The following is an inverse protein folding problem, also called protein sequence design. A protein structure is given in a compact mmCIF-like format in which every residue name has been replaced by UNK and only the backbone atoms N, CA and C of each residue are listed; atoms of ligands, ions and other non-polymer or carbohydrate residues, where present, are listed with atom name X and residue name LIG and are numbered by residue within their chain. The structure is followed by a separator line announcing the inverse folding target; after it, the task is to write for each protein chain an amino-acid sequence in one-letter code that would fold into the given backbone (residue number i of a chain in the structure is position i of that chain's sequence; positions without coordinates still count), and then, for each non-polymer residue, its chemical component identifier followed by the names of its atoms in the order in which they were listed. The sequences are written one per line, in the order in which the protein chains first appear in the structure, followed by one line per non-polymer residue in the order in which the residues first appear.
data_IF_638551634577
#
_entry.id   IF_638551634577
#
_cell.length_a   1.000
_cell.length_b   1.000
_cell.length_c   1.000
_cell.angle_alpha   90.00
_cell.angle_beta   90.00
_cell.angle_gamma   90.00
#
_symmetry.space_group_name_H-M   'P 1'
#
loop_
_entity.id
_entity.type
_entity.pdbx_description
1 polymer ?
#
# COMPACT_ATOMS: atom_id res chain seq x y z
N UNK A 1 0.88 -17.18 2.90
CA UNK A 1 2.59 -16.92 3.32
C UNK A 1 1.84 -15.99 4.79
N UNK A 2 2.68 -16.19 6.16
CA UNK A 2 1.55 -15.23 7.11
C UNK A 2 2.46 -14.15 7.33
N UNK A 3 1.28 -13.04 8.03
CA UNK A 3 2.02 -11.54 8.08
C UNK A 3 1.36 -11.66 9.34
N UNK A 4 2.12 -11.12 10.05
CA UNK A 4 1.94 -10.18 11.54
C UNK A 4 2.17 -8.44 11.45
N UNK A 5 1.76 -7.92 10.42
CA UNK A 5 1.90 -6.48 10.22
C UNK A 5 0.75 -5.65 11.03
N UNK A 6 0.85 -5.02 11.82
CA UNK A 6 0.18 -3.95 12.96
C UNK A 6 -0.10 -3.11 12.57
N UNK A 7 -1.75 -2.27 12.75
CA UNK A 7 -1.87 -0.91 12.55
C UNK A 7 -1.05 0.37 12.86
N UNK A 8 0.02 0.95 12.31
CA UNK A 8 0.91 1.73 12.28
C UNK A 8 0.94 2.67 11.06
N UNK A 9 1.61 3.95 11.55
CA UNK A 9 1.75 4.62 10.16
C UNK A 9 2.44 3.83 9.00
N UNK A 10 1.82 4.57 8.33
CA UNK A 10 1.83 3.71 6.78
C UNK A 10 3.79 3.37 6.26
N UNK A 11 4.07 4.26 6.42
CA UNK A 11 5.65 3.90 6.12
C UNK A 11 6.13 2.90 7.04
N UNK A 12 6.12 2.11 8.20
CA UNK A 12 6.56 1.42 8.86
C UNK A 12 5.71 0.40 8.60
N UNK A 13 4.43 0.48 8.47
CA UNK A 13 3.68 -0.52 8.17
C UNK A 13 4.02 -1.21 7.10
N UNK A 14 4.37 -0.05 5.77
CA UNK A 14 4.74 -0.59 4.44
C UNK A 14 6.41 -1.30 4.48
N UNK A 15 7.11 -0.55 5.17
CA UNK A 15 8.29 -1.40 5.74
C UNK A 15 8.27 -2.91 6.05
N UNK A 16 7.69 -2.99 7.28
CA UNK A 16 7.85 -3.95 8.14
C UNK A 16 6.88 -5.25 7.03
N UNK A 17 5.84 -4.78 6.29
CA UNK A 17 5.38 -5.81 5.50
C UNK A 17 6.31 -6.07 4.16
N UNK A 18 6.87 -5.30 3.34
CA UNK A 18 7.87 -5.57 2.36
C UNK A 18 8.79 -6.47 2.94
N UNK A 19 9.53 -6.41 4.53
CA UNK A 19 10.69 -7.65 5.00
C UNK A 19 9.88 -8.30 4.86
N UNK A 20 8.65 -8.66 5.75
CA UNK A 20 8.12 -10.33 5.94
C UNK A 20 7.70 -10.24 4.56
N UNK A 21 7.26 -10.29 3.52
CA UNK A 21 6.93 -10.49 1.91
C UNK A 21 8.17 -10.69 1.19
N UNK A 22 9.08 -10.29 1.22
CA UNK A 22 10.34 -10.16 1.05
C UNK A 22 10.29 -9.49 -0.58
N UNK A 23 9.65 -8.44 -0.79
CA UNK A 23 9.52 -8.06 -2.11
C UNK A 23 9.92 -6.54 -1.83
N UNK A 24 9.76 -5.84 -2.63
CA UNK A 24 10.55 -4.38 -2.94
C UNK A 24 9.55 -3.58 -3.02
N UNK A 25 9.76 -2.67 -1.91
CA UNK A 25 8.19 -1.30 -2.00
C UNK A 25 8.88 -0.01 -2.34
N UNK A 26 8.34 0.18 -3.31
CA UNK A 26 8.74 1.72 -3.43
C UNK A 26 7.67 2.90 -3.15
N UNK A 27 7.90 3.71 -2.28
CA UNK A 27 6.54 4.80 -1.54
C UNK A 27 7.55 5.68 -1.47
N UNK A 28 6.79 7.11 -1.70
CA UNK A 28 7.09 8.58 -1.57
C UNK A 28 6.91 9.15 0.08
N UNK A 29 7.26 9.21 0.95
CA UNK A 29 7.37 9.43 2.09
C UNK A 29 6.48 10.61 2.35
N UNK A 30 6.62 11.55 1.71
CA UNK A 30 5.11 12.26 1.24
C UNK A 30 3.73 12.29 0.95
N UNK A 31 4.11 10.75 0.37
CA UNK A 31 2.22 10.09 -0.15
C UNK A 31 2.15 9.40 1.57
N UNK A 32 3.13 9.17 1.80
CA UNK A 32 2.91 8.50 3.27
C UNK A 32 1.98 9.31 4.21
N UNK A 33 2.50 10.51 4.92
CA UNK A 33 2.60 11.65 5.48
C UNK A 33 1.12 11.51 6.28
N UNK A 34 1.46 10.88 7.98
CA UNK A 34 0.10 11.30 8.38
C UNK A 34 -0.92 10.41 7.77
N UNK A 35 -0.66 9.17 7.05
CA UNK A 35 -1.45 8.08 6.72
C UNK A 35 -1.53 6.92 8.04
N UNK A 36 -2.47 6.03 8.25
CA UNK A 36 -2.11 5.04 9.26
C UNK A 36 -2.76 4.45 8.82
N UNK A 37 -2.43 2.84 8.21
CA UNK A 37 -2.61 1.39 7.71
C UNK A 37 -3.43 0.69 8.63
N UNK A 38 -4.36 -0.24 8.30
CA UNK A 38 -4.73 -1.24 9.02
C UNK A 38 -3.74 -2.22 9.73
N UNK A 39 -4.34 -3.28 10.13
CA UNK A 39 -3.14 -4.38 10.43
C UNK A 39 -3.85 -5.68 9.74
N UNK A 40 -2.68 -6.26 9.42
CA UNK A 40 -2.77 -7.43 8.15
C UNK A 40 -2.12 -8.92 9.21
N UNK A 41 -3.30 -9.35 9.43
CA UNK A 41 -2.81 -10.78 9.99
C UNK A 41 -3.52 -12.34 9.45
N UNK A 42 -2.14 -13.24 9.50
CA UNK A 42 -2.86 -14.44 9.41
C UNK A 42 -2.19 -15.27 7.69
N UNK A 43 -2.63 -16.41 7.71
CA UNK A 43 -2.05 -16.46 6.25
C UNK A 43 -2.86 -16.38 4.90
N UNK A 44 -1.92 -15.11 4.47
CA UNK A 44 -2.69 -14.40 2.97
C UNK A 44 -1.62 -14.43 2.10
N UNK A 45 -2.58 -14.27 0.76
CA UNK A 45 -1.24 -14.24 -0.49
C UNK A 45 -1.26 -12.27 -0.66
N UNK A 46 0.47 -12.44 -0.47
CA UNK A 46 0.74 -10.83 -0.81
C UNK A 46 0.32 -9.69 -1.28
N UNK A 47 -0.73 -10.26 -2.63
CA UNK A 47 -1.59 -9.11 -2.89
C UNK A 47 -3.00 -8.49 -2.34
N UNK A 48 -3.13 -9.86 -1.64
CA UNK A 48 -4.57 -9.62 -0.79
C UNK A 48 -4.05 -8.76 0.58
N UNK A 49 -2.71 -9.60 1.13
CA UNK A 49 -2.45 -9.04 2.73
C UNK A 49 -2.50 -7.40 1.82
N UNK A 50 -1.45 -7.07 0.84
CA UNK A 50 -1.23 -5.43 0.68
C UNK A 50 -2.77 -4.38 0.28
N UNK A 51 -3.46 -5.43 -0.41
CA UNK A 51 -4.76 -4.67 -0.32
C UNK A 51 -5.31 -4.35 1.20
N UNK A 52 -5.51 -5.08 1.75
CA UNK A 52 -6.34 -5.26 3.13
C UNK A 52 -5.30 -4.16 3.99
N UNK A 53 -4.06 -4.16 4.13
CA UNK A 53 -3.37 -3.08 4.47
C UNK A 53 -3.88 -1.25 4.24
N UNK A 54 -3.87 -1.50 2.79
CA UNK A 54 -3.93 -0.58 2.18
C UNK A 54 -5.52 -0.10 1.98
N UNK A 55 -6.50 -0.84 2.50
CA UNK A 55 -7.73 -0.76 2.48
C UNK A 55 -8.76 0.59 3.84
N UNK A 56 -9.36 1.24 2.91
CA UNK A 56 -10.09 2.47 3.69
C UNK A 56 -9.04 3.76 3.92
N UNK A 57 -7.80 3.31 3.03
CA UNK A 57 -6.55 4.41 3.14
C UNK A 57 -7.12 5.24 1.66
N UNK A 58 -6.32 6.61 1.63
CA UNK A 58 -6.14 6.79 0.28
C UNK A 58 -4.63 6.49 -0.30
N UNK A 59 -4.12 5.02 -0.32
CA UNK A 59 -2.96 4.58 -0.98
C UNK A 59 -3.63 4.06 -2.21
N UNK A 60 -2.85 3.47 -2.95
CA UNK A 60 -3.01 2.24 -4.18
C UNK A 60 -1.55 2.55 -4.44
N UNK A 61 -1.67 0.88 -4.90
CA UNK A 61 -0.35 -0.40 -5.52
C UNK A 61 -0.19 -0.08 -7.18
N UNK A 62 0.72 0.11 -7.37
CA UNK A 62 1.15 0.01 -8.85
C UNK A 62 2.10 -0.75 -9.32
N UNK A 63 1.98 -1.69 -10.32
CA UNK A 63 3.59 -2.23 -10.66
C UNK A 63 4.46 -1.60 -11.60
N UNK A 64 5.66 -1.62 -11.12
CA UNK A 64 6.32 -1.12 -12.35
C UNK A 64 7.00 -2.21 -13.67
N UNK A 65 7.19 -1.41 -14.44
CA UNK A 65 7.74 -2.30 -15.33
C UNK A 65 8.83 -3.37 -14.86
N UNK A 66 9.94 -3.04 -13.63
CA UNK A 66 10.96 -3.87 -13.10
C UNK A 66 10.19 -4.76 -12.13
N UNK A 67 8.85 -5.20 -12.32
CA UNK A 67 8.55 -5.79 -11.00
C UNK A 67 8.29 -4.91 -9.63
N UNK A 68 8.79 -4.31 -9.54
CA UNK A 68 8.55 -3.59 -8.35
C UNK A 68 7.45 -3.37 -8.05
N UNK A 69 7.04 -2.98 -6.60
CA UNK A 69 5.06 -2.61 -6.32
C UNK A 69 5.55 -1.22 -5.91
N UNK A 70 5.01 -0.11 -6.56
CA UNK A 70 4.69 1.48 -6.05
C UNK A 70 3.69 1.54 -5.25
N UNK A 71 3.78 1.86 -3.98
CA UNK A 71 2.46 2.41 -3.41
C UNK A 71 2.27 4.05 -3.23
N UNK A 72 1.48 4.50 -3.97
CA UNK A 72 1.32 6.13 -3.86
C UNK A 72 0.34 6.34 -3.57
N UNK A 73 0.09 7.46 -3.08
CA UNK A 73 -1.48 8.60 -2.86
C UNK A 73 -1.97 8.40 -4.42
N UNK A 74 -3.56 7.71 -4.29
CA UNK A 74 -4.69 7.99 -5.08
C UNK A 74 -4.86 9.04 -4.98
N UNK A 75 -3.84 10.19 -5.85
CA UNK A 75 -4.43 11.22 -6.39
C UNK A 75 -6.10 11.39 -6.93
N UNK A 76 -6.76 11.38 -6.16
CA UNK A 76 -8.09 11.14 -6.50
C UNK A 76 -8.00 12.15 -7.96
N UNK A 77 -7.67 12.11 -9.09
CA UNK A 77 -8.20 13.06 -10.04
C UNK A 77 -9.40 13.23 -10.75
N UNK A 78 -10.01 14.50 -9.91
CA UNK A 78 -11.51 14.86 -10.20
C UNK A 78 -12.10 14.29 -11.57
N UNK A 79 -12.58 13.80 -11.57
CA UNK A 79 -13.43 13.09 -13.12
C UNK A 79 -13.91 14.11 -13.45
N UNK A 80 -13.14 14.94 -14.33
CA UNK A 80 -13.58 15.72 -14.80
C UNK A 80 -14.49 15.38 -16.02
N UNK A 81 -16.24 15.35 -15.92
CA UNK A 81 -16.91 14.82 -16.81
C UNK A 81 -16.30 15.22 -18.40
N UNK A 82 -15.98 14.32 -19.52
CA UNK A 82 -15.98 14.60 -21.13
C UNK A 82 -17.61 15.55 -21.37
N UNK A 83 -17.72 16.66 -21.38
CA UNK A 83 -18.66 17.66 -21.91
C UNK A 83 -18.23 16.77 -23.64
N UNK A 84 -19.79 16.03 -23.90
CA UNK A 84 -20.46 15.93 -25.24
C UNK A 84 -21.54 17.05 -25.04
#
# INVERSE_FOLDING_TARGET
MRFDVPAAPAADAIAEFARQAHINILASTADLAGIVTNDVRGVLPVSVALAMLLADTPLTTRQSASGAVLVVAAVVEPHRPALA
#
